data_IF_223460707838
#
_entry.id   IF_223460707838
#
_cell.length_a   1.000
_cell.length_b   1.000
_cell.length_c   1.000
_cell.angle_alpha   90.00
_cell.angle_beta   90.00
_cell.angle_gamma   90.00
#
_symmetry.space_group_name_H-M   'P 1'
#
loop_
_entity.id
_entity.type
_entity.pdbx_description
1 polymer ?
#
# COMPACT_ATOMS: atom_id res chain seq x y z
N UNK A 1 21.08 12.59 16.10
CA UNK A 1 21.36 11.37 16.22
C UNK A 1 20.82 10.95 14.88
N UNK A 2 20.70 9.60 14.03
CA UNK A 2 19.97 9.22 12.50
C UNK A 2 18.71 9.10 13.33
N UNK A 3 17.72 9.11 12.76
CA UNK A 3 15.93 8.51 12.93
C UNK A 3 15.47 8.18 11.48
N UNK A 4 14.40 7.51 11.55
CA UNK A 4 13.79 6.99 11.10
C UNK A 4 12.59 8.25 11.12
N UNK A 5 12.43 8.64 10.32
CA UNK A 5 11.49 9.65 9.85
C UNK A 5 10.60 9.13 8.67
N UNK A 6 9.01 9.26 9.01
CA UNK A 6 8.02 9.30 8.00
C UNK A 6 7.48 10.69 7.90
N UNK A 7 6.95 10.72 6.96
CA UNK A 7 6.15 11.57 6.53
C UNK A 7 5.04 11.05 6.12
N UNK A 8 3.64 11.07 6.38
CA UNK A 8 2.37 10.83 5.73
C UNK A 8 0.90 12.16 5.70
N UNK A 9 -0.05 11.42 4.96
CA UNK A 9 -0.87 12.84 4.53
C UNK A 9 -1.90 11.99 3.89
N UNK A 10 -2.98 12.46 4.14
CA UNK A 10 -4.44 11.90 3.57
C UNK A 10 -4.48 12.07 2.17
N UNK A 11 -4.84 11.33 1.57
CA UNK A 11 -5.11 10.62 -0.31
C UNK A 11 -6.73 12.19 0.01
N UNK A 12 -6.33 12.66 -1.38
CA UNK A 12 -7.50 13.41 -1.67
C UNK A 12 -8.27 14.47 -0.69
N UNK A 13 -7.65 14.66 0.32
CA UNK A 13 -8.25 15.97 1.34
C UNK A 13 -8.65 17.36 0.97
N UNK A 14 -7.35 17.67 0.58
CA UNK A 14 -8.12 18.73 0.03
C UNK A 14 -9.72 18.68 -1.20
N UNK A 15 -9.58 17.33 -1.91
CA UNK A 15 -10.97 17.59 -2.92
C UNK A 15 -12.05 17.45 -1.73
N UNK A 16 -12.12 16.70 -0.78
CA UNK A 16 -13.25 16.61 0.22
C UNK A 16 -13.44 17.53 0.96
N UNK A 17 -12.21 18.26 1.71
CA UNK A 17 -12.94 19.88 1.45
C UNK A 17 -13.55 20.71 0.81
N UNK A 18 -13.26 20.81 -0.43
CA UNK A 18 -14.07 20.93 -1.54
C UNK A 18 -15.60 20.65 -1.64
N UNK A 19 -15.56 19.51 -1.20
CA UNK A 19 -16.80 18.70 -1.51
C UNK A 19 -17.89 19.81 -0.39
N UNK A 20 -17.80 19.22 0.82
CA UNK A 20 -18.05 19.14 2.24
C UNK A 20 -16.81 19.75 3.66
N UNK A 21 -16.86 20.53 3.90
CA UNK A 21 -15.95 21.09 4.91
C UNK A 21 -16.21 19.91 5.91
N UNK A 22 -17.66 19.78 6.66
CA UNK A 22 -17.99 19.36 7.55
C UNK A 22 -17.47 17.90 7.93
N UNK A 23 -17.76 17.13 6.68
CA UNK A 23 -17.31 15.65 6.65
C UNK A 23 -15.96 15.32 6.13
N UNK A 24 -15.26 16.74 5.78
CA UNK A 24 -13.73 16.67 5.50
C UNK A 24 -13.54 16.15 7.28
N UNK A 25 -13.95 17.47 7.78
CA UNK A 25 -13.26 17.82 9.67
C UNK A 25 -13.93 16.57 10.12
N UNK A 26 -14.47 15.39 10.10
CA UNK A 26 -14.77 13.85 10.28
C UNK A 26 -13.80 13.23 10.15
N UNK A 27 -13.84 12.82 9.04
CA UNK A 27 -12.14 12.27 8.30
C UNK A 27 -11.26 12.98 8.89
N UNK A 28 -11.17 13.99 9.22
CA UNK A 28 -9.55 14.54 9.90
C UNK A 28 -9.77 14.23 11.03
N UNK A 29 -10.34 14.59 11.84
CA UNK A 29 -10.59 14.04 13.50
C UNK A 29 -10.31 12.43 13.58
N UNK A 30 -11.15 11.91 12.55
CA UNK A 30 -10.96 9.84 12.90
C UNK A 30 -9.34 9.73 12.85
N UNK A 31 -8.95 10.46 11.54
CA UNK A 31 -7.33 9.91 11.13
C UNK A 31 -6.40 10.84 12.86
N UNK A 32 -6.75 11.84 12.92
CA UNK A 32 -6.41 12.17 14.43
C UNK A 32 -6.50 11.12 15.33
N UNK A 33 -7.60 10.83 15.71
CA UNK A 33 -7.99 10.19 17.07
C UNK A 33 -7.25 8.69 16.89
N UNK A 34 -7.17 7.81 15.22
CA UNK A 34 -6.30 6.83 15.43
C UNK A 34 -4.61 6.94 15.14
N UNK A 35 -4.74 8.15 14.78
CA UNK A 35 -2.86 7.92 14.48
C UNK A 35 -2.57 8.54 16.56
N UNK A 36 -3.34 9.24 17.22
CA UNK A 36 -3.22 9.30 18.27
C UNK A 36 -2.99 8.36 19.66
N UNK A 37 -3.59 7.30 19.09
CA UNK A 37 -4.19 6.39 19.74
C UNK A 37 -3.05 5.39 19.43
N UNK A 38 -3.01 4.95 18.08
CA UNK A 38 -1.24 4.07 18.09
C UNK A 38 -0.13 4.77 18.40
N UNK A 39 0.42 5.81 18.26
CA UNK A 39 1.20 6.44 18.61
C UNK A 39 1.43 6.13 20.37
N UNK A 40 0.66 6.99 20.77
CA UNK A 40 0.70 6.48 22.27
C UNK A 40 0.95 4.99 22.83
N UNK A 41 0.32 4.50 21.73
CA UNK A 41 0.56 2.80 22.54
C UNK A 41 2.16 2.47 22.00
N UNK A 42 3.12 3.29 21.85
CA UNK A 42 4.67 2.55 21.23
C UNK A 42 5.31 4.03 21.89
N UNK A 43 5.76 3.75 23.19
CA UNK A 43 6.69 5.38 23.65
C UNK A 43 7.61 5.67 22.79
N UNK A 44 8.18 4.91 22.24
CA UNK A 44 9.98 4.94 20.98
C UNK A 44 9.30 5.49 20.02
N UNK A 45 7.94 5.88 19.66
CA UNK A 45 7.60 6.59 18.44
C UNK A 45 7.03 7.85 18.89
N UNK A 46 7.79 9.32 18.37
CA UNK A 46 7.04 10.32 18.19
C UNK A 46 6.54 10.58 16.99
N UNK A 47 4.95 11.63 17.21
CA UNK A 47 4.52 12.02 16.31
C UNK A 47 4.06 13.20 16.23
N UNK A 48 3.79 14.12 15.22
CA UNK A 48 3.62 15.37 14.75
C UNK A 48 2.30 15.28 14.14
N UNK A 49 1.26 15.91 14.72
CA UNK A 49 0.22 16.16 13.36
C UNK A 49 -0.17 17.57 13.38
N UNK A 50 -0.13 17.88 11.89
CA UNK A 50 -0.47 18.88 11.19
C UNK A 50 -1.58 19.28 9.72
N UNK A 51 -2.86 19.29 9.95
CA UNK A 51 -3.61 19.12 8.81
C UNK A 51 -3.91 17.78 8.72
N UNK A 52 -4.10 17.65 7.33
CA UNK A 52 -4.16 15.84 6.81
C UNK A 52 -2.91 15.30 7.04
N UNK A 53 -1.42 16.01 7.53
CA UNK A 53 -0.46 15.21 7.76
C UNK A 53 0.01 14.98 9.20
N UNK A 54 0.60 13.47 9.02
CA UNK A 54 1.32 13.15 10.28
C UNK A 54 3.32 13.02 9.77
N UNK A 55 3.76 13.60 10.57
CA UNK A 55 5.17 13.72 10.87
C UNK A 55 5.41 12.60 12.14
N UNK A 56 6.13 11.38 11.96
CA UNK A 56 6.39 10.69 13.35
C UNK A 56 7.61 9.80 12.52
N UNK A 57 8.37 9.70 14.19
CA UNK A 57 10.18 9.18 13.73
C UNK A 57 10.16 8.44 15.12
N UNK A 58 11.22 7.38 14.93
CA UNK A 58 11.39 6.38 16.07
C UNK A 58 13.21 6.62 15.67
N UNK A 59 13.74 6.24 16.79
CA UNK A 59 15.26 5.45 16.95
C UNK A 59 15.13 4.50 16.15
N UNK A 60 13.84 3.44 16.52
CA UNK A 60 13.71 1.80 15.86
C UNK A 60 12.65 2.31 14.48
N UNK A 61 13.58 1.35 13.53
CA UNK A 61 12.64 1.30 12.30
C UNK A 61 11.77 0.41 12.13
N UNK A 62 11.59 -0.47 12.92
CA UNK A 62 10.57 -2.10 12.75
C UNK A 62 9.40 -0.80 13.82
N UNK A 63 9.63 -0.40 15.21
CA UNK A 63 8.63 0.34 15.92
C UNK A 63 7.98 1.18 15.16
N UNK A 64 8.41 2.04 14.49
CA UNK A 64 7.75 3.23 13.11
C UNK A 64 7.22 2.11 12.30
N UNK A 65 7.07 1.33 11.41
CA UNK A 65 7.09 0.00 10.37
C UNK A 65 5.82 0.40 10.90
N UNK A 66 5.61 -0.88 12.21
CA UNK A 66 4.75 -1.29 12.72
C UNK A 66 3.77 -0.25 13.61
N UNK A 67 3.98 0.85 13.70
CA UNK A 67 3.08 1.87 13.93
C UNK A 67 2.35 2.39 12.93
N UNK A 68 3.01 2.76 12.11
CA UNK A 68 2.19 3.17 10.71
C UNK A 68 1.01 2.35 9.90
N UNK A 69 1.98 1.22 10.32
CA UNK A 69 1.03 0.11 9.42
C UNK A 69 -0.29 -0.29 9.87
N UNK A 70 -0.45 -0.07 11.25
CA UNK A 70 -1.73 -0.25 12.26
C UNK A 70 -2.30 0.88 12.10
N UNK A 71 -1.83 2.01 12.22
CA UNK A 71 -2.76 3.41 11.66
C UNK A 71 -3.56 3.05 9.94
N UNK A 72 -2.72 2.90 9.40
CA UNK A 72 -3.30 2.51 7.80
C UNK A 72 -4.29 1.33 7.91
N UNK A 73 -4.33 0.20 8.54
CA UNK A 73 -5.25 -0.66 8.71
C UNK A 73 -6.40 -0.20 9.43
N UNK A 74 -6.02 0.77 10.46
CA UNK A 74 -7.31 1.62 11.31
C UNK A 74 -7.95 2.03 10.33
N UNK A 75 -7.29 3.59 9.76
CA UNK A 75 -8.28 4.24 8.49
C UNK A 75 -8.82 3.36 7.68
N UNK A 76 -8.42 2.37 7.10
CA UNK A 76 -8.82 1.38 6.35
C UNK A 76 -9.93 1.42 6.81
N UNK A 77 -10.11 0.90 7.78
CA UNK A 77 -11.40 -0.15 8.64
C UNK A 77 -12.59 0.92 8.36
N UNK A 78 -11.82 2.07 8.96
CA UNK A 78 -12.70 3.30 9.45
C UNK A 78 -14.28 3.36 7.66
N UNK A 79 -13.32 3.02 6.95
CA UNK A 79 -14.08 3.26 6.28
C UNK A 79 -15.07 2.74 5.57
N UNK A 80 -15.62 1.68 6.59
CA UNK A 80 -16.85 0.96 5.78
C UNK A 80 -17.75 1.93 7.34
N UNK A 81 -17.61 2.81 7.81
CA UNK A 81 -18.81 3.29 8.54
C UNK A 81 -18.86 4.83 8.05
N UNK A 82 -18.17 5.12 6.70
CA UNK A 82 -18.38 6.72 5.62
C UNK A 82 -19.70 6.05 4.63
N UNK A 83 -20.19 7.34 4.39
CA UNK A 83 -21.12 6.98 3.23
C UNK A 83 -21.00 7.65 2.20
N UNK A 84 -20.60 7.57 1.06
CA UNK A 84 -20.29 8.34 -0.28
C UNK A 84 -18.79 8.11 -0.49
N UNK A 85 -18.31 6.92 -0.51
CA UNK A 85 -16.81 6.41 -0.67
C UNK A 85 -15.87 6.83 -1.91
N UNK A 86 -17.31 7.69 -2.90
CA UNK A 86 -16.70 8.10 -4.39
C UNK A 86 -16.28 9.54 -4.02
N UNK A 87 -16.35 9.89 -2.66
CA UNK A 87 -16.11 11.48 -2.35
C UNK A 87 -15.56 11.49 -0.78
N UNK A 88 -16.07 10.28 0.16
CA UNK A 88 -15.49 10.93 1.31
C UNK A 88 -14.76 9.31 1.32
N UNK A 89 -13.40 9.37 2.26
CA UNK A 89 -12.81 7.93 2.79
C UNK A 89 -11.39 8.70 3.42
N UNK A 90 -11.02 7.50 4.34
CA UNK A 90 -10.33 7.67 5.01
C UNK A 90 -8.84 6.76 4.46
N UNK A 91 -7.66 7.12 3.99
CA UNK A 91 -6.80 6.66 2.95
C UNK A 91 -5.47 7.23 3.17
N UNK A 92 -4.67 7.10 4.18
CA UNK A 92 -3.62 7.45 4.49
C UNK A 92 -2.43 7.24 3.21
N UNK A 93 -0.99 7.85 2.93
CA UNK A 93 -0.13 7.44 2.32
C UNK A 93 0.95 8.22 2.72
N UNK A 94 2.46 7.82 2.49
CA UNK A 94 3.57 8.47 2.93
C UNK A 94 4.73 7.09 2.58
N UNK A 95 6.13 8.06 2.56
CA UNK A 95 6.96 7.72 2.73
C UNK A 95 7.87 7.29 4.26
N UNK A 96 8.59 6.35 4.83
CA UNK A 96 9.73 6.88 5.42
C UNK A 96 11.16 6.58 4.71
N UNK A 97 12.31 7.51 5.38
CA UNK A 97 13.46 6.89 5.15
C UNK A 97 14.44 7.11 6.12
N UNK A 98 15.90 6.67 6.37
CA UNK A 98 16.61 7.09 7.21
C UNK A 98 16.81 8.72 7.19
N UNK A 99 17.10 9.02 7.95
CA UNK A 99 17.58 10.59 8.15
C UNK A 99 18.07 11.09 9.61
N UNK A 100 19.05 12.30 9.28
CA UNK A 100 19.13 12.86 10.54
C UNK A 100 18.42 13.44 11.18
N UNK A 101 17.54 13.69 12.33
CA UNK A 101 16.51 14.28 13.02
C UNK A 101 17.19 15.39 13.85
N UNK A 102 17.54 16.51 13.65
CA UNK A 102 17.97 17.46 14.95
C UNK A 102 17.01 18.55 15.34
N UNK A 103 16.38 17.39 16.36
CA UNK A 103 14.94 18.63 16.70
C UNK A 103 15.69 19.61 17.81
N UNK A 104 15.68 20.44 17.29
CA UNK A 104 16.52 21.67 18.09
C UNK A 104 15.34 22.17 19.06
N UNK A 105 15.43 22.00 20.48
CA UNK A 105 14.95 22.79 21.34
C UNK A 105 15.51 24.44 21.27
N UNK A 106 14.91 25.55 20.58
CA UNK A 106 15.45 27.23 20.11
C UNK A 106 14.55 27.71 21.19
N UNK A 107 14.86 28.93 21.89
CA UNK A 107 13.83 29.75 22.70
C UNK A 107 12.44 29.83 21.38
N UNK A 108 11.19 28.74 21.86
CA UNK A 108 10.19 29.61 21.64
C UNK A 108 9.57 30.88 22.21
N UNK A 109 9.16 31.47 21.38
CA UNK A 109 7.90 32.57 21.36
C UNK A 109 7.46 31.77 22.79
N UNK A 110 5.95 32.10 23.56
CA UNK A 110 5.09 31.28 24.19
C UNK A 110 4.09 30.95 23.54
N UNK A 111 3.65 31.30 22.32
CA UNK A 111 2.64 30.67 21.42
C UNK A 111 3.38 30.39 19.94
N UNK A 112 4.82 29.89 20.30
CA UNK A 112 5.61 29.47 18.39
C UNK A 112 6.42 28.46 18.87
N UNK A 113 6.10 26.69 18.86
CA UNK A 113 6.69 26.03 19.07
C UNK A 113 7.58 26.18 17.27
N UNK A 114 8.90 25.24 17.68
CA UNK A 114 9.85 25.60 16.63
C UNK A 114 10.50 24.10 16.28
N UNK A 115 10.00 23.20 15.55
CA UNK A 115 10.81 21.97 15.38
C UNK A 115 11.60 21.83 14.12
N UNK A 116 12.57 21.72 14.19
CA UNK A 116 13.81 22.11 13.32
C UNK A 116 13.92 20.52 12.39
N UNK A 117 13.41 20.37 11.43
CA UNK A 117 13.72 18.83 10.98
C UNK A 117 14.04 18.75 9.72
N UNK A 118 15.86 17.98 9.23
CA UNK A 118 16.01 18.26 8.41
C UNK A 118 16.54 16.64 7.67
N UNK A 119 15.52 16.30 6.88
CA UNK A 119 15.57 15.01 6.58
C UNK A 119 15.52 14.57 5.34
N UNK A 120 15.93 13.98 4.41
CA UNK A 120 16.05 13.25 3.23
C UNK A 120 14.61 13.07 2.69
N UNK A 121 13.50 11.99 3.93
CA UNK A 121 12.34 11.56 4.13
C UNK A 121 11.48 12.98 3.91
N UNK A 122 11.71 14.09 4.39
CA UNK A 122 11.24 15.29 3.87
C UNK A 122 10.86 15.15 2.18
N UNK A 123 12.02 15.11 1.65
CA UNK A 123 12.14 14.89 -0.13
C UNK A 123 11.26 13.96 -0.44
N UNK A 124 11.40 12.48 0.42
CA UNK A 124 10.69 11.66 -0.33
C UNK A 124 9.64 11.48 -0.29
N UNK A 125 9.21 12.22 0.84
CA UNK A 125 7.09 12.17 0.94
C UNK A 125 6.91 13.63 0.24
N UNK A 126 7.34 14.43 -0.20
CA UNK A 126 7.09 15.71 -1.20
C UNK A 126 6.80 15.25 -2.57
N UNK A 127 7.90 14.37 -2.99
CA UNK A 127 7.69 14.00 -4.48
C UNK A 127 6.79 12.66 -4.11
N UNK A 128 6.43 11.77 -3.16
CA UNK A 128 5.56 10.89 -3.23
C UNK A 128 4.27 11.03 -4.06
N UNK A 129 3.66 12.38 -3.56
CA UNK A 129 2.26 12.68 -3.34
C UNK A 129 2.00 13.11 -5.21
N UNK A 130 2.99 13.10 -5.88
CA UNK A 130 2.91 13.56 -6.94
C UNK A 130 2.97 12.30 -8.36
N UNK A 131 3.91 11.62 -7.17
CA UNK A 131 3.81 10.15 -8.44
C UNK A 131 3.39 8.72 -7.92
N UNK A 132 3.17 8.23 -6.82
CA UNK A 132 2.60 7.70 -6.11
C UNK A 132 0.81 7.73 -5.94
N UNK A 133 0.50 6.97 -6.33
CA UNK A 133 -1.36 6.69 -6.28
C UNK A 133 -1.77 5.26 -5.30
N UNK A 134 -2.67 5.41 -4.43
CA UNK A 134 -3.09 4.93 -3.37
C UNK A 134 -2.58 4.79 -1.79
N UNK A 135 -3.26 4.45 -0.78
CA UNK A 135 -2.85 4.22 0.35
C UNK A 135 -1.56 3.43 0.05
N UNK A 136 -0.31 4.17 -0.22
CA UNK A 136 1.22 3.12 0.24
C UNK A 136 1.74 3.62 1.24
N UNK A 137 2.38 3.06 2.14
CA UNK A 137 3.61 3.39 3.17
C UNK A 137 4.77 2.75 2.35
N UNK A 138 5.75 3.63 2.12
CA UNK A 138 6.97 3.27 1.66
C UNK A 138 8.04 3.14 2.48
N UNK A 139 8.73 2.63 2.41
CA UNK A 139 10.41 2.09 3.15
C UNK A 139 11.08 2.49 2.11
N UNK A 140 12.27 3.43 1.97
CA UNK A 140 13.47 4.13 1.15
C UNK A 140 14.41 3.83 1.88
N UNK A 141 15.17 2.62 1.31
CA UNK A 141 15.79 2.27 1.81
C UNK A 141 17.60 2.58 0.99
N UNK A 142 18.20 3.36 1.42
CA UNK A 142 19.99 3.09 0.27
C UNK A 142 20.27 2.07 -0.01
N UNK A 143 20.89 2.00 -1.49
CA UNK A 143 21.64 1.52 -1.93
C UNK A 143 23.45 0.68 -1.13
N UNK A 144 22.82 0.20 0.00
CA UNK A 144 24.17 0.00 0.76
C UNK A 144 23.58 -0.87 0.77
N UNK A 145 24.44 -2.23 0.70
CA UNK A 145 23.88 -4.05 0.86
C UNK A 145 23.44 -4.52 2.22
N UNK A 146 24.23 -3.78 3.39
CA UNK A 146 24.38 -3.99 4.70
C UNK A 146 22.70 -3.02 5.42
N UNK A 147 22.25 -2.36 4.81
CA UNK A 147 20.96 -1.50 5.06
C UNK A 147 19.92 -2.38 4.56
N UNK A 148 19.95 -2.72 2.81
CA UNK A 148 19.24 -3.70 2.42
C UNK A 148 18.52 -5.29 3.32
N UNK A 149 19.86 -5.73 3.26
CA UNK A 149 19.93 -7.12 4.13
C UNK A 149 19.27 -6.73 5.94
N UNK A 150 19.37 -5.89 6.32
CA UNK A 150 18.99 -5.41 7.50
C UNK A 150 17.17 -5.33 7.56
N UNK A 151 16.78 -4.63 6.45
CA UNK A 151 15.36 -4.55 6.37
C UNK A 151 14.89 -5.91 5.99
N UNK A 152 15.18 -6.39 5.01
CA UNK A 152 15.03 -7.52 4.18
C UNK A 152 15.03 -9.14 5.49
N UNK A 153 15.20 -8.83 6.50
CA UNK A 153 16.03 -9.89 7.08
C UNK A 153 15.37 -9.50 8.88
N UNK A 154 14.83 -8.52 8.90
CA UNK A 154 14.49 -8.13 10.86
C UNK A 154 12.71 -8.86 10.82
N UNK A 155 12.96 -9.53 11.93
CA UNK A 155 11.80 -10.37 12.15
C UNK A 155 11.15 -9.44 13.16
N UNK A 156 11.23 -8.74 13.90
CA UNK A 156 10.85 -7.38 14.57
C UNK A 156 9.93 -6.81 13.60
N UNK A 157 9.87 -6.78 12.15
CA UNK A 157 8.90 -5.97 11.21
C UNK A 157 7.99 -7.24 11.14
N UNK A 158 6.41 -6.75 11.67
CA UNK A 158 5.32 -7.54 11.31
C UNK A 158 4.78 -7.49 10.48
N UNK A 159 5.34 -6.73 9.41
CA UNK A 159 4.32 -6.95 7.48
C UNK A 159 5.20 -7.08 6.81
N UNK A 160 4.72 -8.17 5.60
CA UNK A 160 5.62 -8.22 4.43
C UNK A 160 6.48 -6.12 3.74
N UNK A 161 7.15 -6.88 3.31
CA UNK A 161 7.81 -5.65 2.48
C UNK A 161 8.27 -6.03 1.20
N UNK A 162 7.36 -5.71 0.21
CA UNK A 162 7.06 -5.70 -0.91
C UNK A 162 8.31 -4.87 -2.06
N UNK A 163 9.10 -5.31 -2.97
CA UNK A 163 9.80 -4.34 -3.30
C UNK A 163 9.10 -3.98 -4.85
N UNK A 164 9.10 -3.02 -5.35
CA UNK A 164 8.62 -2.32 -6.50
C UNK A 164 9.55 -1.29 -7.13
N UNK A 165 10.20 -2.40 -7.89
CA UNK A 165 11.82 -1.50 -8.88
C UNK A 165 11.45 -0.61 -9.97
N UNK A 166 9.64 -0.25 -9.97
CA UNK A 166 9.33 0.19 -11.30
C UNK A 166 9.44 1.94 -11.16
N UNK A 167 10.09 2.15 -9.54
CA UNK A 167 10.12 3.42 -9.97
C UNK A 167 10.99 3.86 -8.55
N UNK A 168 12.01 5.31 -8.98
CA UNK A 168 13.16 5.51 -8.23
C UNK A 168 13.15 7.01 -8.26
N UNK A 169 12.67 7.63 -6.92
CA UNK A 169 12.56 9.21 -6.62
C UNK A 169 13.97 10.00 -6.05
N UNK A 170 14.95 9.37 -5.77
CA UNK A 170 16.46 9.63 -5.49
C UNK A 170 17.26 8.43 -5.50
N UNK A 171 18.29 9.20 -6.50
CA UNK A 171 19.35 8.47 -6.92
C UNK A 171 20.24 7.37 -5.71
N UNK A 172 20.54 6.34 -5.97
CA UNK A 172 20.58 5.26 -5.13
C UNK A 172 19.72 5.16 -3.28
N UNK A 173 18.50 5.22 -3.78
CA UNK A 173 17.81 4.72 -2.93
C UNK A 173 16.61 3.32 -4.00
N UNK A 174 16.12 2.47 -3.05
CA UNK A 174 15.79 1.72 -3.10
C UNK A 174 14.09 1.59 -2.74
N UNK A 175 12.40 1.42 -2.74
CA UNK A 175 11.88 1.63 -2.24
C UNK A 175 11.16 0.28 -1.76
N UNK A 176 10.26 0.01 -0.95
CA UNK A 176 9.56 -1.09 -0.61
C UNK A 176 8.06 -0.51 0.00
N UNK A 177 7.06 -1.41 -0.86
CA UNK A 177 5.70 -1.48 -0.13
C UNK A 177 5.28 -2.14 1.02
N UNK A 178 5.39 -1.34 2.54
CA UNK A 178 4.77 -2.08 3.36
C UNK A 178 3.38 -2.73 3.05
N UNK A 179 3.39 -3.77 2.91
CA UNK A 179 2.46 -5.03 3.03
C UNK A 179 1.15 -5.13 3.84
N UNK A 180 0.59 -3.47 4.20
CA UNK A 180 0.21 -3.60 5.66
C UNK A 180 -1.25 -3.89 5.69
N UNK A 181 -1.74 -4.52 4.68
CA UNK A 181 -3.20 -4.98 5.17
C UNK A 181 -3.05 -6.23 6.40
N UNK A 182 -1.87 -7.06 6.65
CA UNK A 182 -1.95 -8.33 7.30
C UNK A 182 -0.65 -7.87 7.99
N UNK A 183 -0.58 -8.31 9.25
CA UNK A 183 0.34 -8.60 9.94
C UNK A 183 0.51 -10.27 9.97
N UNK A 184 2.26 -10.22 10.89
CA UNK A 184 2.79 -11.65 10.73
C UNK A 184 1.93 -12.12 13.02
N UNK A 185 1.69 -11.35 13.51
CA UNK A 185 1.52 -11.25 14.79
C UNK A 185 0.32 -11.16 15.51
N UNK A 186 -1.09 -11.46 14.22
CA UNK A 186 -2.26 -11.20 14.35
C UNK A 186 -2.76 -12.35 15.10
N UNK A 187 -3.96 -12.74 15.89
CA UNK A 187 -4.45 -14.27 16.33
C UNK A 187 -4.68 -15.11 15.61
N UNK A 188 -5.62 -15.92 16.00
CA UNK A 188 -6.36 -17.44 14.95
C UNK A 188 -7.00 -16.63 14.03
N UNK A 189 -7.35 -15.30 13.74
CA UNK A 189 -8.39 -14.35 12.79
C UNK A 189 -7.70 -14.08 11.82
N UNK A 190 -6.49 -13.68 11.41
CA UNK A 190 -5.53 -13.00 10.37
C UNK A 190 -6.59 -13.44 9.57
N UNK A 191 -7.01 -13.93 8.41
CA UNK A 191 -7.17 -13.96 7.35
C UNK A 191 -8.47 -13.71 7.36
N UNK A 192 -9.51 -13.93 8.58
CA UNK A 192 -10.77 -13.20 8.07
C UNK A 192 -10.70 -11.60 8.08
N UNK A 193 -9.84 -11.07 9.22
CA UNK A 193 -9.63 -9.21 9.35
C UNK A 193 -9.21 -8.89 7.82
N UNK A 194 -8.06 -10.09 7.31
CA UNK A 194 -7.37 -9.33 6.21
C UNK A 194 -8.83 -9.42 5.09
N UNK A 195 -9.52 -10.39 4.85
CA UNK A 195 -10.63 -10.53 4.11
C UNK A 195 -11.32 -9.19 3.85
N UNK A 196 -11.47 -9.15 5.39
CA UNK A 196 -12.27 -7.54 5.79
C UNK A 196 -11.84 -6.14 5.13
N UNK A 197 -10.64 -5.93 5.21
CA UNK A 197 -9.91 -5.11 4.60
C UNK A 197 -9.99 -4.99 3.44
N UNK A 198 -9.99 -6.05 2.76
CA UNK A 198 -10.17 -6.31 1.08
C UNK A 198 -11.34 -6.00 0.92
N UNK A 199 -12.41 -6.35 1.38
CA UNK A 199 -13.55 -6.29 0.70
C UNK A 199 -13.99 -4.40 1.17
N UNK A 200 -13.48 -3.90 2.21
CA UNK A 200 -13.81 -2.69 2.05
C UNK A 200 -13.28 -1.54 1.18
N UNK A 201 -11.96 -2.47 0.43
CA UNK A 201 -10.80 -2.11 -0.72
C UNK A 201 -11.56 -1.96 -1.74
N UNK A 202 -12.13 -3.36 -1.87
CA UNK A 202 -12.99 -3.62 -3.25
C UNK A 202 -14.21 -2.86 -3.44
N UNK A 203 -14.99 -2.38 -2.16
CA UNK A 203 -15.92 -1.17 -2.60
C UNK A 203 -15.53 0.30 -2.40
N UNK A 204 -14.42 0.60 -2.32
CA UNK A 204 -13.69 1.52 -2.45
C UNK A 204 -13.36 1.84 -3.97
N UNK A 205 -12.97 0.55 -4.55
CA UNK A 205 -12.74 0.46 -6.12
C UNK A 205 -13.98 0.76 -7.19
N UNK A 206 -14.97 -0.03 -6.79
CA UNK A 206 -16.47 0.05 -7.12
C UNK A 206 -17.11 1.23 -7.51
N UNK A 207 -17.41 1.50 -6.00
CA UNK A 207 -17.85 2.97 -5.80
C UNK A 207 -17.27 4.24 -6.60
N UNK A 208 -15.72 4.07 -7.04
CA UNK A 208 -14.93 5.19 -7.46
C UNK A 208 -14.69 4.82 -9.30
N UNK A 209 -15.69 3.56 -9.49
CA UNK A 209 -14.98 3.07 -11.16
C UNK A 209 -15.75 3.94 -12.13
N UNK A 210 -16.29 5.24 -12.19
CA UNK A 210 -16.93 5.67 -13.11
C UNK A 210 -15.30 7.66 -13.07
N UNK A 211 -14.68 7.48 -12.30
CA UNK A 211 -14.06 8.35 -12.17
C UNK A 211 -12.10 7.64 -12.77
N UNK A 212 -11.93 7.91 -13.80
CA UNK A 212 -10.35 7.12 -14.14
C UNK A 212 -9.43 7.79 -13.25
N UNK A 213 -9.29 9.43 -13.14
CA UNK A 213 -8.25 10.03 -12.71
C UNK A 213 -8.04 9.29 -11.16
N UNK A 214 -9.29 8.84 -10.53
CA UNK A 214 -9.47 8.75 -8.91
C UNK A 214 -8.53 7.19 -8.99
N UNK A 215 -9.42 6.34 -9.97
CA UNK A 215 -9.54 4.84 -9.43
C UNK A 215 -8.26 4.33 -9.54
N UNK A 216 -7.72 4.77 -10.31
CA UNK A 216 -6.25 4.25 -10.09
C UNK A 216 -5.70 4.44 -8.88
N UNK A 217 -5.73 4.77 -8.13
CA UNK A 217 -5.68 4.73 -6.02
C UNK A 217 -6.15 3.87 -5.89
N UNK A 218 -7.47 3.64 -5.75
CA UNK A 218 -8.06 2.76 -5.16
C UNK A 218 -7.57 1.69 -5.47
N UNK A 219 -7.26 1.51 -7.13
CA UNK A 219 -6.91 -0.24 -7.36
C UNK A 219 -5.15 -0.63 -6.51
N UNK A 220 -4.42 0.67 -6.54
CA UNK A 220 -3.04 0.39 -5.84
C UNK A 220 -3.57 0.42 -4.27
N UNK A 221 -4.67 1.08 -3.72
CA UNK A 221 -4.67 0.23 -2.19
C UNK A 221 -4.91 -1.00 -2.45
N UNK A 222 -6.03 -1.94 -3.08
CA UNK A 222 -6.56 -3.42 -3.14
C UNK A 222 -5.18 -4.27 -3.84
N UNK A 223 -4.32 -3.23 -4.33
CA UNK A 223 -3.03 -4.61 -4.65
C UNK A 223 -2.66 -4.66 -3.75
N UNK A 224 -2.42 -4.02 -2.60
CA UNK A 224 -1.77 -3.56 -1.20
C UNK A 224 -2.10 -5.21 -0.75
N UNK A 225 -3.23 -5.13 -0.65
CA UNK A 225 -4.07 -6.31 -0.03
C UNK A 225 -4.21 -7.57 -0.27
N UNK A 226 -4.48 -7.54 -1.13
CA UNK A 226 -4.05 -8.52 -2.32
C UNK A 226 -2.74 -9.46 -2.72
N UNK A 227 -1.74 -8.60 -2.31
CA UNK A 227 -0.28 -9.29 -2.55
C UNK A 227 0.10 -9.25 -1.00
N UNK A 228 -0.79 -9.27 0.18
CA UNK A 228 -0.70 -9.25 1.33
C UNK A 228 -1.62 -10.58 1.61
N UNK A 229 -2.57 -11.00 0.88
CA UNK A 229 -3.55 -12.31 0.61
C UNK A 229 -2.44 -13.36 -0.13
N UNK A 230 -1.85 -12.96 -0.81
CA UNK A 230 -1.46 -14.14 -1.75
C UNK A 230 -0.56 -15.21 -1.02
N UNK A 231 -0.35 -15.18 0.03
CA UNK A 231 0.14 -15.93 1.09
C UNK A 231 -0.54 -17.50 2.00
N UNK A 232 -2.21 -17.24 1.59
CA UNK A 232 -3.33 -17.39 2.00
C UNK A 232 -3.98 -18.32 0.66
N UNK A 233 -3.57 -18.00 -0.24
CA UNK A 233 -3.90 -19.19 -1.71
C UNK A 233 -3.38 -20.57 -1.38
N UNK A 234 -4.32 -21.49 -1.37
CA UNK A 234 -3.74 -22.75 -1.14
C UNK A 234 -4.82 -23.89 -1.01
N UNK A 235 -6.27 -23.83 -2.02
CA UNK A 235 -7.57 -24.51 -2.52
C UNK A 235 -7.94 -23.45 -3.97
N UNK A 236 -8.26 -24.00 -5.15
CA UNK A 236 -8.62 -23.50 -6.19
C UNK A 236 -10.36 -22.40 -6.14
N UNK A 237 -11.01 -22.83 -5.26
CA UNK A 237 -12.10 -22.85 -4.31
C UNK A 237 -12.08 -21.14 -3.58
N UNK A 238 -10.57 -20.39 -4.06
CA UNK A 238 -10.68 -19.08 -2.51
C UNK A 238 -11.81 -18.35 -3.21
N UNK A 239 -11.53 -17.77 -2.07
CA UNK A 239 -13.20 -16.63 -2.03
C UNK A 239 -12.73 -15.52 -2.62
N UNK A 240 -11.79 -14.69 -2.31
CA UNK A 240 -10.90 -13.69 -2.82
C UNK A 240 -11.13 -13.64 -4.43
N UNK A 241 -10.03 -14.77 -4.73
CA UNK A 241 -9.21 -14.92 -5.94
C UNK A 241 -10.28 -14.55 -7.00
N UNK A 242 -11.74 -15.77 -6.75
CA UNK A 242 -12.95 -15.99 -7.22
C UNK A 242 -13.96 -14.65 -7.84
N UNK A 243 -13.56 -13.98 -6.44
CA UNK A 243 -14.52 -12.18 -6.07
C UNK A 243 -13.32 -11.46 -7.56
N UNK A 244 -12.55 -11.61 -7.33
CA UNK A 244 -11.73 -10.79 -8.15
C UNK A 244 -11.61 -10.78 -9.59
N UNK A 245 -11.82 -12.17 -10.04
CA UNK A 245 -11.39 -12.75 -10.99
C UNK A 245 -13.19 -12.44 -12.02
N UNK A 246 -14.43 -12.63 -10.73
CA UNK A 246 -15.59 -12.25 -11.42
C UNK A 246 -16.34 -10.65 -11.91
N UNK A 247 -15.64 -9.81 -10.37
CA UNK A 247 -15.74 -8.36 -10.81
C UNK A 247 -15.32 -7.65 -11.43
N UNK A 248 -13.72 -8.11 -11.93
CA UNK A 248 -12.60 -6.64 -12.24
C UNK A 248 -12.14 -7.39 -13.64
N UNK A 249 -13.25 -7.45 -14.98
CA UNK A 249 -13.04 -7.63 -16.00
C UNK A 249 -12.74 -6.59 -16.62
N UNK A 250 -13.81 -5.37 -16.40
CA UNK A 250 -13.19 -4.10 -17.56
C UNK A 250 -11.86 -3.99 -17.72
N UNK A 251 -11.35 -2.98 -18.93
CA UNK A 251 -10.41 -2.57 -19.05
C UNK A 251 -9.56 -1.46 -18.43
N UNK A 252 -10.41 -0.94 -17.28
CA UNK A 252 -9.84 0.04 -16.10
C UNK A 252 -9.28 -1.12 -15.38
N UNK A 253 -9.63 -2.13 -15.25
CA UNK A 253 -9.27 -2.88 -13.83
C UNK A 253 -7.54 -3.39 -14.56
N UNK A 254 -7.06 -3.30 -15.25
CA UNK A 254 -5.60 -4.42 -16.15
C UNK A 254 -4.95 -4.29 -14.81
N UNK A 255 -4.75 -3.80 -14.73
CA UNK A 255 -3.31 -3.48 -13.08
C UNK A 255 -3.72 -4.23 -11.96
N UNK A 256 -5.38 -5.04 -11.87
CA UNK A 256 -5.68 -5.94 -10.98
C UNK A 256 -5.12 -7.59 -11.53
N UNK A 257 -5.34 -7.34 -12.79
CA UNK A 257 -4.86 -8.62 -13.68
C UNK A 257 -3.34 -8.66 -13.27
N UNK A 258 -2.63 -7.79 -13.40
CA UNK A 258 -1.23 -8.20 -13.39
C UNK A 258 -0.97 -8.83 -11.83
N UNK A 259 -1.84 -7.64 -10.92
CA UNK A 259 -1.95 -8.25 -9.14
C UNK A 259 -2.39 -9.83 -9.05
N UNK A 260 -3.40 -10.32 -9.97
CA UNK A 260 -3.53 -11.56 -9.79
C UNK A 260 -2.70 -12.56 -10.20
N UNK A 261 -1.77 -12.04 -11.29
CA UNK A 261 -1.54 -12.96 -12.31
C UNK A 261 0.44 -13.24 -10.52
N UNK A 262 0.20 -12.38 -10.20
CA UNK A 262 1.62 -11.91 -9.44
C UNK A 262 1.29 -12.75 -8.10
N UNK A 263 -0.22 -12.91 -7.74
CA UNK A 263 -0.34 -13.59 -6.68
C UNK A 263 -0.24 -14.46 -6.91
N UNK A 264 -0.61 -15.51 -7.64
CA UNK A 264 -1.41 -16.70 -8.28
C UNK A 264 0.56 -17.47 -8.09
N UNK A 265 1.51 -16.32 -8.96
CA UNK A 265 2.27 -16.91 -8.22
C UNK A 265 3.72 -17.14 -7.54
N UNK A 266 3.03 -16.18 -6.89
CA UNK A 266 3.85 -16.65 -5.01
C UNK A 266 3.03 -16.96 -4.37
N UNK A 267 1.90 -17.97 -4.77
CA UNK A 267 1.18 -18.46 -4.01
C UNK A 267 1.53 -20.57 -3.76
N UNK A 268 1.76 -20.62 -2.75
CA UNK A 268 2.23 -22.52 -2.64
C UNK A 268 2.01 -23.20 -3.54
N UNK A 269 0.76 -23.45 -4.49
CA UNK A 269 0.29 -23.90 -5.42
C UNK A 269 -0.01 -23.27 -6.69
N UNK A 270 1.05 -22.56 -7.22
CA UNK A 270 0.78 -21.52 -8.41
C UNK A 270 0.26 -21.83 -9.69
N UNK A 271 0.93 -23.41 -10.12
CA UNK A 271 0.27 -24.43 -11.25
C UNK A 271 -1.00 -24.98 -10.77
N UNK A 272 -1.90 -25.50 -9.77
CA UNK A 272 -3.19 -25.68 -9.74
C UNK A 272 -4.14 -24.36 -10.04
N UNK A 273 -3.82 -23.13 -9.66
CA UNK A 273 -4.40 -21.86 -10.06
C UNK A 273 -4.08 -20.95 -11.39
N UNK A 274 -3.10 -21.44 -11.81
CA UNK A 274 -2.54 -20.74 -13.35
C UNK A 274 -3.42 -21.93 -14.36
N UNK A 275 -3.38 -23.40 -14.11
CA UNK A 275 -3.87 -24.27 -14.92
C UNK A 275 -5.72 -24.27 -14.23
N UNK A 276 -6.09 -23.47 -13.69
CA UNK A 276 -7.63 -24.13 -13.50
C UNK A 276 -8.84 -23.40 -14.02
N UNK A 277 -9.35 -24.03 -14.54
CA UNK A 277 -10.82 -23.43 -16.00
C UNK A 277 -11.00 -21.96 -15.87
N UNK A 278 -11.14 -21.65 -14.53
CA UNK A 278 -12.07 -20.23 -14.44
C UNK A 278 -10.80 -19.43 -14.54
N UNK A 279 -9.50 -19.26 -14.33
CA UNK A 279 -8.30 -19.00 -14.96
C UNK A 279 -7.92 -18.79 -15.71
N UNK A 280 -7.96 -19.72 -17.02
CA UNK A 280 -8.00 -20.07 -18.49
C UNK A 280 -8.96 -19.27 -19.04
N UNK A 281 -10.36 -19.39 -18.47
CA UNK A 281 -11.28 -18.78 -19.14
C UNK A 281 -11.25 -16.85 -19.30
N UNK A 282 -10.81 -16.73 -17.86
CA UNK A 282 -10.18 -15.13 -17.23
C UNK A 282 -9.42 -14.92 -18.26
N UNK A 283 -8.20 -15.39 -18.55
CA UNK A 283 -6.98 -14.81 -19.51
C UNK A 283 -7.33 -14.66 -20.63
N UNK A 284 -8.35 -15.91 -21.65
CA UNK A 284 -8.77 -16.22 -22.65
C UNK A 284 -9.81 -15.02 -23.03
N UNK A 285 -10.24 -14.15 -21.98
CA UNK A 285 -11.40 -12.88 -21.74
C UNK A 285 -10.65 -11.71 -21.83
N UNK A 286 -9.67 -12.17 -21.38
CA UNK A 286 -8.92 -10.30 -20.54
C UNK A 286 -7.91 -10.05 -21.63
N UNK A 287 -7.47 -11.14 -22.16
CA UNK A 287 -6.38 -10.92 -23.08
C UNK A 287 -6.70 -10.11 -24.59
N UNK A 288 -7.85 -10.45 -24.91
CA UNK A 288 -8.58 -9.78 -26.10
C UNK A 288 -9.02 -7.89 -25.79
N UNK A 289 -8.83 -7.70 -24.56
CA UNK A 289 -8.85 -6.28 -24.01
C UNK A 289 -7.86 -5.31 -24.23
N UNK A 290 -8.60 -3.82 -24.40
CA UNK A 290 -7.59 -2.94 -24.73
C UNK A 290 -6.84 -2.69 -23.33
N UNK A 291 -7.17 -2.86 -22.21
CA UNK A 291 -6.90 -2.96 -20.96
C UNK A 291 -5.30 -3.81 -21.28
N UNK A 292 -5.43 -5.21 -21.71
CA UNK A 292 -3.95 -5.81 -21.88
C UNK A 292 -2.92 -4.99 -22.45
N UNK A 293 -2.85 -4.14 -23.38
CA UNK A 293 -2.02 -3.26 -23.56
C UNK A 293 -1.44 -2.07 -23.36
N UNK A 294 -2.11 -1.89 -22.08
CA UNK A 294 -1.83 -1.05 -20.97
C UNK A 294 -0.69 -2.21 -19.72
N UNK A 295 -1.52 -3.40 -19.86
CA UNK A 295 -0.68 -4.36 -18.73
C UNK A 295 0.45 -4.92 -19.09
N UNK A 296 0.59 -4.87 -20.93
CA UNK A 296 1.71 -5.27 -21.46
C UNK A 296 2.99 -4.61 -21.53
N UNK A 297 2.46 -2.63 -21.47
CA UNK A 297 3.56 -1.48 -21.84
C UNK A 297 4.06 -1.47 -20.01
N UNK A 298 3.25 -2.14 -19.07
CA UNK A 298 4.07 -1.56 -17.83
C UNK A 298 4.98 -2.58 -17.62
N UNK A 299 4.71 -4.48 -17.91
CA UNK A 299 5.81 -5.17 -17.79
C UNK A 299 7.00 -5.10 -18.40
N UNK A 300 6.78 -4.17 -19.78
CA UNK A 300 8.00 -3.72 -20.06
C UNK A 300 8.88 -2.51 -19.98
N UNK A 301 8.17 -1.94 -18.57
CA UNK A 301 9.15 -0.89 -18.10
C UNK A 301 10.49 -1.96 -17.46
N UNK A 302 11.48 -0.65 -17.57
CA UNK A 302 12.58 -1.10 -17.32
C UNK A 302 13.06 -1.53 -15.71
N UNK A 303 11.91 -1.23 -14.54
CA UNK A 303 11.89 -1.45 -13.19
C UNK A 303 11.17 -2.59 -13.01
N UNK A 304 10.32 -2.63 -14.15
CA UNK A 304 9.36 -4.82 -13.84
C UNK A 304 9.62 -5.43 -14.24
N UNK A 305 10.89 -6.13 -13.60
CA UNK A 305 11.55 -7.03 -14.38
C UNK A 305 10.81 -8.36 -13.40
N UNK A 306 10.44 -8.04 -11.98
CA UNK A 306 10.04 -9.19 -11.64
C UNK A 306 8.57 -9.10 -11.86
N UNK A 307 7.79 -8.24 -12.15
CA UNK A 307 6.08 -8.71 -12.50
C UNK A 307 6.76 -9.13 -14.05
N UNK A 308 7.24 -8.92 -14.59
CA UNK A 308 7.39 -9.82 -15.91
C UNK A 308 7.79 -11.60 -15.80
N UNK A 309 8.66 -11.47 -15.08
CA UNK A 309 9.28 -12.73 -14.57
C UNK A 309 7.73 -13.53 -13.93
N UNK A 310 6.93 -12.85 -13.32
CA UNK A 310 6.15 -13.72 -12.85
C UNK A 310 4.80 -13.68 -13.74
N UNK A 311 5.18 -12.92 -14.94
CA UNK A 311 4.01 -13.11 -16.40
C UNK A 311 4.31 -14.23 -16.96
N UNK A 312 5.60 -14.47 -17.12
CA UNK A 312 6.50 -15.41 -18.29
C UNK A 312 6.18 -17.09 -17.59
N UNK A 313 6.16 -16.84 -16.08
CA UNK A 313 6.20 -18.50 -14.96
C UNK A 313 4.73 -18.72 -15.51
N UNK A 314 4.03 -17.57 -15.19
CA UNK A 314 2.28 -17.47 -14.91
C UNK A 314 1.93 -18.18 -16.44
N UNK A 315 2.55 -17.98 -17.68
CA UNK A 315 2.28 -18.50 -19.00
C UNK A 315 2.79 -19.82 -18.94
N UNK A 316 3.78 -20.22 -18.72
CA UNK A 316 4.33 -21.65 -18.67
C UNK A 316 3.91 -22.55 -17.65
N UNK A 317 3.21 -21.99 -16.21
CA UNK A 317 2.38 -22.95 -15.52
C UNK A 317 0.41 -22.89 -16.47
N UNK A 318 0.37 -22.28 -17.49
CA UNK A 318 -0.97 -22.63 -17.70
C UNK A 318 -0.78 -23.30 -19.16
N UNK A 319 0.44 -23.91 -19.51
CA UNK A 319 0.62 -24.28 -20.49
C UNK A 319 0.62 -25.63 -19.95
N UNK A 320 1.23 -25.96 -19.16
CA UNK A 320 1.13 -27.82 -18.66
C UNK A 320 0.25 -28.16 -18.57
N UNK A 321 -1.26 -28.03 -19.12
CA UNK A 321 -2.51 -28.92 -19.60
C UNK A 321 -2.76 -28.55 -20.63
N UNK A 322 -2.28 -27.95 -21.61
CA UNK A 322 -2.59 -28.05 -23.05
C UNK A 322 -2.28 -29.38 -23.84
N UNK A 323 -1.70 -29.99 -23.23
CA UNK A 323 -0.67 -31.23 -23.98
C UNK A 323 -1.15 -32.33 -23.02
#
# INVERSE_FOLDING_TARGET
MEKILAFIDLLGFSQMVNNDENKARVILNDFYNIAFKEIKKRPSVNGHLFSDSLLAYSDSREDLINCLAAIYQKCLLKNDSYTELSKFFLLPRGAMSVGIVNVEDRQTAPNLTKDFIVSQALVHSAKLETQIKGSRLLVAVKNEQQQQMQIDWNRNIRYGLYQDDAFTFLENYKYKDVLWFSSFDDGTNHRDNLINLIDIAIKLVKDNSRNEKVLLQHIWTLRIGLLSYSKYLGQESDPVLNRIIREFKADQYWLLWMTLIEMIVNSTNEWKYAASKKMVDFYKKTSLKKGWSNLIEELNKPGEQYALKCFEKFIDEMAIRTI
#
